data_IF_773348447080
#
_entry.id   IF_773348447080
#
_cell.length_a   1.000
_cell.length_b   1.000
_cell.length_c   1.000
_cell.angle_alpha   90.00
_cell.angle_beta   90.00
_cell.angle_gamma   90.00
#
_symmetry.space_group_name_H-M   'P 1'
#
loop_
_entity.id
_entity.type
_entity.pdbx_description
1 polymer ?
#
# COMPACT_ATOMS: atom_id res chain seq x y z
N UNK A 1 37.97 -38.02 -79.00
CA UNK A 1 38.19 -37.19 -78.90
C UNK A 1 37.54 -37.06 -77.35
N UNK A 2 38.32 -36.32 -76.01
CA UNK A 2 38.17 -36.26 -74.66
C UNK A 2 37.40 -34.77 -74.12
N UNK A 3 36.06 -34.96 -74.00
CA UNK A 3 34.90 -33.59 -73.32
C UNK A 3 35.57 -33.39 -71.74
N UNK A 4 36.77 -32.62 -71.67
CA UNK A 4 37.19 -31.57 -70.68
C UNK A 4 36.08 -30.90 -69.75
N UNK A 5 35.36 -31.44 -68.48
CA UNK A 5 34.83 -30.85 -67.88
C UNK A 5 35.35 -29.50 -66.63
N UNK A 6 34.95 -28.96 -67.39
CA UNK A 6 35.14 -27.57 -66.31
C UNK A 6 34.49 -27.07 -64.82
N UNK A 7 34.86 -27.98 -64.10
CA UNK A 7 33.80 -27.44 -62.71
C UNK A 7 34.28 -26.07 -62.06
N UNK A 8 33.53 -24.99 -62.44
CA UNK A 8 33.68 -23.67 -61.57
C UNK A 8 33.25 -23.67 -60.42
N UNK A 9 34.33 -23.64 -58.89
CA UNK A 9 33.53 -23.39 -58.09
C UNK A 9 33.10 -22.21 -57.78
N UNK A 10 32.21 -21.73 -57.22
CA UNK A 10 31.71 -20.80 -56.43
C UNK A 10 31.79 -20.63 -55.32
N UNK A 11 32.80 -19.90 -54.43
CA UNK A 11 33.05 -19.15 -53.16
C UNK A 11 31.99 -18.58 -52.63
N UNK A 12 31.03 -19.01 -51.84
CA UNK A 12 30.17 -18.32 -51.32
C UNK A 12 30.69 -17.31 -50.07
N UNK A 13 30.17 -16.12 -50.12
CA UNK A 13 30.69 -15.30 -48.73
C UNK A 13 29.66 -15.16 -48.18
N UNK A 14 29.64 -15.18 -46.70
CA UNK A 14 28.09 -15.10 -45.84
C UNK A 14 28.24 -13.69 -45.38
N UNK A 15 27.25 -12.94 -45.50
CA UNK A 15 27.18 -11.70 -45.26
C UNK A 15 27.01 -11.23 -43.36
N UNK A 16 28.05 -10.43 -43.26
CA UNK A 16 28.47 -10.28 -41.78
C UNK A 16 27.17 -9.52 -41.27
N UNK A 17 26.03 -10.59 -40.63
CA UNK A 17 25.10 -9.71 -39.63
C UNK A 17 25.90 -8.88 -38.79
N UNK A 18 25.66 -7.74 -38.65
CA UNK A 18 26.23 -6.66 -37.72
C UNK A 18 24.94 -5.84 -37.37
N UNK A 19 23.94 -5.82 -37.36
CA UNK A 19 22.71 -5.16 -37.38
C UNK A 19 22.24 -5.63 -36.20
N UNK A 20 22.18 -6.79 -35.64
CA UNK A 20 22.05 -7.43 -34.38
C UNK A 20 21.45 -6.75 -33.24
N UNK A 21 22.60 -6.05 -33.06
CA UNK A 21 23.44 -5.85 -31.38
C UNK A 21 22.90 -4.21 -30.87
N UNK A 22 23.28 -3.43 -32.37
CA UNK A 22 22.29 -2.18 -31.72
C UNK A 22 20.73 -2.22 -31.44
N UNK A 23 20.01 -3.16 -32.20
CA UNK A 23 18.73 -2.92 -32.27
C UNK A 23 18.26 -3.83 -30.88
N UNK A 24 18.82 -4.61 -30.14
CA UNK A 24 18.94 -5.32 -29.21
C UNK A 24 19.14 -4.45 -27.63
N UNK A 25 20.08 -3.57 -27.93
CA UNK A 25 20.74 -2.34 -27.13
C UNK A 25 19.48 -1.47 -27.05
N UNK A 26 18.54 -0.78 -28.01
CA UNK A 26 17.86 0.16 -27.83
C UNK A 26 16.34 -0.83 -27.13
N UNK A 27 16.35 -1.94 -27.37
CA UNK A 27 14.97 -2.74 -26.69
C UNK A 27 15.20 -3.01 -25.28
N UNK A 28 16.74 -3.34 -24.72
CA UNK A 28 16.57 -2.85 -23.19
C UNK A 28 17.00 -1.75 -22.75
N UNK A 29 16.54 -0.36 -23.54
CA UNK A 29 16.73 1.18 -22.80
C UNK A 29 16.01 1.02 -22.38
N UNK A 30 14.84 1.18 -23.48
CA UNK A 30 13.22 0.65 -24.09
C UNK A 30 12.61 0.36 -22.97
N UNK A 31 13.33 -1.05 -22.61
CA UNK A 31 12.37 -1.50 -21.32
C UNK A 31 12.65 -1.14 -20.14
N UNK A 32 14.04 -0.95 -19.96
CA UNK A 32 14.30 0.18 -18.54
C UNK A 32 13.60 1.00 -18.32
N UNK A 33 13.67 1.91 -19.15
CA UNK A 33 12.45 3.00 -18.90
C UNK A 33 11.21 2.79 -18.29
N UNK A 34 10.67 2.18 -19.14
CA UNK A 34 9.35 1.70 -18.85
C UNK A 34 9.03 0.70 -17.97
N UNK A 35 10.03 0.09 -16.84
CA UNK A 35 10.53 -0.37 -15.35
C UNK A 35 10.19 0.94 -14.54
N UNK A 36 11.05 2.10 -14.78
CA UNK A 36 10.60 3.03 -14.52
C UNK A 36 9.38 3.89 -13.91
N UNK A 37 8.63 3.41 -14.86
CA UNK A 37 7.40 4.20 -14.77
C UNK A 37 6.28 3.61 -14.25
N UNK A 38 6.10 2.55 -13.73
CA UNK A 38 5.32 1.23 -12.68
C UNK A 38 5.52 1.42 -10.91
N UNK A 39 6.16 2.43 -10.89
CA UNK A 39 5.46 2.79 -9.38
C UNK A 39 4.84 2.58 -8.90
N UNK A 40 4.02 1.76 -8.99
CA UNK A 40 2.31 1.96 -8.18
C UNK A 40 2.36 2.50 -7.42
N UNK A 41 1.63 3.54 -6.81
CA UNK A 41 1.16 3.87 -5.27
C UNK A 41 0.93 3.03 -4.51
N UNK A 42 1.88 3.14 -3.52
CA UNK A 42 1.49 1.88 -2.08
C UNK A 42 0.34 2.28 -1.79
N UNK A 43 -0.54 1.22 -2.33
CA UNK A 43 -2.53 1.14 -1.72
C UNK A 43 -1.95 1.06 -0.24
N UNK A 44 -2.54 2.37 0.41
CA UNK A 44 -2.77 2.30 1.95
C UNK A 44 -3.51 0.77 2.66
N UNK A 45 -2.58 0.95 3.67
CA UNK A 45 -2.59 -0.64 4.17
C UNK A 45 -4.15 -0.79 4.89
N UNK A 46 -4.79 -2.30 4.42
CA UNK A 46 -6.23 -2.63 4.84
C UNK A 46 -6.17 -2.31 6.43
N UNK A 47 -5.23 -2.36 7.13
CA UNK A 47 -5.80 -1.57 8.40
C UNK A 47 -4.83 -0.15 8.89
N UNK A 48 -6.44 0.60 9.21
CA UNK A 48 -6.64 1.84 9.41
C UNK A 48 -6.99 1.72 11.16
N UNK A 49 -5.41 2.48 11.39
CA UNK A 49 -5.59 2.75 12.78
C UNK A 49 -5.52 4.26 13.36
N UNK A 50 -7.07 4.72 13.45
CA UNK A 50 -7.19 6.07 13.83
C UNK A 50 -6.13 6.85 14.88
N UNK A 51 -5.42 8.04 14.63
CA UNK A 51 -4.51 8.68 15.91
C UNK A 51 -5.73 8.95 16.81
N UNK A 52 -5.99 8.93 18.16
CA UNK A 52 -7.10 9.99 18.97
C UNK A 52 -6.44 11.04 19.65
N UNK A 53 -7.27 12.39 18.82
CA UNK A 53 -6.91 13.63 19.83
C UNK A 53 -7.40 14.07 20.95
N UNK A 54 -8.80 13.34 21.36
CA UNK A 54 -8.90 13.62 22.23
C UNK A 54 -9.63 12.29 23.01
N UNK A 55 -9.34 12.11 24.50
CA UNK A 55 -8.91 12.54 25.49
C UNK A 55 -7.09 12.50 24.89
N UNK A 56 -6.64 13.32 25.95
CA UNK A 56 -4.78 13.50 25.59
C UNK A 56 -4.50 13.67 27.24
N UNK A 57 -2.84 13.60 26.99
CA UNK A 57 -2.19 13.60 28.23
C UNK A 57 -2.76 15.12 29.12
N UNK A 58 -2.80 14.18 30.71
CA UNK A 58 -3.98 15.74 31.57
C UNK A 58 -5.37 16.08 31.01
N UNK A 59 -5.89 15.36 30.15
CA UNK A 59 -7.44 15.12 30.22
C UNK A 59 -7.92 14.50 31.46
N UNK A 60 -8.90 14.90 32.20
CA UNK A 60 -9.64 14.78 33.33
C UNK A 60 -11.28 14.44 33.15
N UNK A 61 -11.68 13.45 33.21
CA UNK A 61 -12.65 12.75 33.46
C UNK A 61 -13.48 12.69 34.48
N UNK A 62 -14.68 13.24 34.54
CA UNK A 62 -15.26 12.88 36.14
C UNK A 62 -15.98 11.68 35.50
N UNK A 63 -16.51 10.95 36.75
CA UNK A 63 -17.24 9.83 36.67
C UNK A 63 -18.80 10.17 36.57
N UNK A 64 -19.78 9.23 35.53
CA UNK A 64 -21.10 9.58 35.17
C UNK A 64 -21.32 11.36 34.31
N UNK A 65 -19.59 11.40 33.62
CA UNK A 65 -19.86 12.80 32.90
C UNK A 65 -19.81 11.57 31.29
N UNK A 66 -20.70 12.31 30.52
CA UNK A 66 -20.75 12.00 29.22
C UNK A 66 -19.29 13.00 28.72
N UNK A 67 -18.31 12.50 28.00
CA UNK A 67 -17.51 12.64 27.69
C UNK A 67 -17.77 12.42 26.10
N UNK A 68 -16.63 13.42 25.01
CA UNK A 68 -16.28 13.00 23.67
C UNK A 68 -14.79 12.11 23.36
N UNK A 69 -14.76 11.47 22.77
CA UNK A 69 -13.58 10.65 22.26
C UNK A 69 -13.77 11.47 21.04
N UNK A 70 -12.33 12.09 20.44
CA UNK A 70 -12.00 12.30 18.86
C UNK A 70 -10.71 11.85 18.52
N UNK A 71 -11.01 11.20 17.18
CA UNK A 71 -9.92 11.11 16.69
C UNK A 71 -9.97 11.77 14.83
N UNK A 72 -8.57 11.67 14.43
CA UNK A 72 -8.18 11.96 13.15
C UNK A 72 -8.39 10.81 11.75
N UNK A 73 -9.34 11.39 11.03
CA UNK A 73 -9.76 10.23 10.02
C UNK A 73 -9.34 10.94 8.67
N UNK A 74 -8.59 12.22 8.35
CA UNK A 74 -7.62 12.68 7.55
C UNK A 74 -7.24 11.42 6.46
N UNK A 75 -6.44 10.45 7.07
CA UNK A 75 -5.73 9.54 6.20
C UNK A 75 -6.43 8.43 6.63
N UNK A 76 -7.69 8.35 6.39
CA UNK A 76 -8.30 7.31 6.05
C UNK A 76 -8.21 6.48 5.26
N UNK A 77 -7.85 5.20 4.58
CA UNK A 77 -7.74 4.71 3.34
C UNK A 77 -9.31 4.94 2.75
N UNK A 78 -9.21 4.41 1.15
CA UNK A 78 -10.74 5.12 0.35
C UNK A 78 -11.70 3.24 0.29
N UNK A 79 -10.86 1.92 1.13
CA UNK A 79 -11.19 0.97 1.39
C UNK A 79 -10.97 0.72 2.27
N UNK A 80 -12.18 0.66 3.37
CA UNK A 80 -12.28 -0.30 4.82
C UNK A 80 -12.82 -1.46 4.70
N UNK A 81 -12.00 -2.36 5.01
CA UNK A 81 -12.87 -3.66 5.41
C UNK A 81 -13.71 -3.91 6.60
N UNK A 82 -13.41 -3.48 7.41
CA UNK A 82 -14.43 -3.24 8.76
C UNK A 82 -14.07 -2.26 9.08
N UNK A 83 -15.18 -1.33 9.84
CA UNK A 83 -14.81 -0.34 9.93
C UNK A 83 -16.02 0.20 11.62
N UNK A 84 -16.38 -0.77 11.88
CA UNK A 84 -17.17 -1.05 13.28
C UNK A 84 -15.76 -0.85 14.86
N UNK A 85 -15.61 0.01 15.23
CA UNK A 85 -15.51 0.74 16.02
C UNK A 85 -15.05 -0.08 17.71
N UNK A 86 -14.38 0.19 18.03
CA UNK A 86 -14.56 -0.11 19.87
C UNK A 86 -13.93 0.71 21.06
N UNK A 87 -14.23 1.06 21.77
CA UNK A 87 -13.50 2.12 22.86
C UNK A 87 -13.22 1.52 23.71
N UNK A 88 -12.14 0.65 24.61
CA UNK A 88 -11.85 0.57 26.07
C UNK A 88 -11.56 1.61 27.01
N UNK A 89 -11.63 1.20 28.01
CA UNK A 89 -10.87 1.64 29.31
C UNK A 89 -9.81 1.38 29.41
N UNK A 90 -8.37 1.89 28.94
CA UNK A 90 -6.83 1.64 29.82
C UNK A 90 -6.95 2.07 30.90
N UNK A 91 -6.53 0.79 32.09
CA UNK A 91 -6.23 1.48 33.54
C UNK A 91 -4.54 0.69 33.44
N UNK A 92 -3.94 1.36 34.04
CA UNK A 92 -2.68 1.00 34.37
C UNK A 92 -1.77 0.20 33.43
N UNK A 93 -2.20 0.92 32.18
CA UNK A 93 -1.40 0.34 30.70
C UNK A 93 -1.73 -0.83 30.53
N UNK A 94 -3.13 -1.64 31.15
CA UNK A 94 -3.61 -2.97 30.66
C UNK A 94 -4.64 -2.69 29.63
N UNK A 95 -5.07 -2.80 29.06
CA UNK A 95 -6.40 -2.89 28.48
C UNK A 95 -7.48 -4.11 29.24
N UNK A 96 -8.53 -3.26 29.72
CA UNK A 96 -9.45 -4.22 30.67
C UNK A 96 -10.42 -4.59 29.97
N UNK A 97 -10.93 -5.73 29.06
CA UNK A 97 -12.15 -5.85 28.18
C UNK A 97 -13.22 -5.80 29.06
N UNK A 98 -13.54 -5.99 30.20
CA UNK A 98 -14.50 -5.85 30.95
C UNK A 98 -15.08 -3.92 31.29
N UNK A 99 -14.24 -3.15 30.47
CA UNK A 99 -14.62 -1.82 30.50
C UNK A 99 -14.57 -0.74 29.24
N UNK A 100 -15.34 -1.70 28.78
CA UNK A 100 -16.25 -1.26 27.14
C UNK A 100 -16.68 -0.14 27.10
N UNK A 101 -16.45 1.31 26.85
CA UNK A 101 -17.02 2.84 26.82
C UNK A 101 -18.02 2.52 25.26
N UNK A 102 -17.67 2.60 24.34
CA UNK A 102 -18.53 2.40 23.41
C UNK A 102 -18.19 1.35 22.06
N UNK A 103 -19.50 0.78 21.34
CA UNK A 103 -19.09 0.01 20.18
C UNK A 103 -19.99 0.31 19.32
N UNK A 104 -19.90 -0.32 18.15
CA UNK A 104 -20.99 -0.55 17.26
C UNK A 104 -21.02 1.06 16.23
N UNK A 105 -20.39 1.73 16.45
CA UNK A 105 -19.81 3.13 15.73
C UNK A 105 -18.79 2.60 14.84
N UNK A 106 -19.06 3.61 13.51
CA UNK A 106 -18.19 3.71 12.22
C UNK A 106 -16.91 4.37 12.70
N UNK A 107 -15.65 3.93 12.52
CA UNK A 107 -14.65 4.70 13.03
C UNK A 107 -14.38 6.10 11.82
N UNK A 108 -15.34 5.84 10.83
CA UNK A 108 -15.04 7.21 10.17
C UNK A 108 -15.76 8.10 10.67
N UNK A 109 -16.49 7.85 11.46
CA UNK A 109 -17.21 9.42 12.18
C UNK A 109 -16.32 10.75 12.76
N UNK A 110 -15.47 10.21 12.85
CA UNK A 110 -14.31 10.86 14.02
C UNK A 110 -14.35 11.32 14.99
N UNK A 111 -15.66 11.06 15.74
CA UNK A 111 -15.99 11.03 16.80
C UNK A 111 -16.99 9.97 17.60
N UNK A 112 -17.68 9.94 18.82
CA UNK A 112 -18.51 9.25 20.04
C UNK A 112 -18.05 10.04 21.36
N UNK A 113 -19.45 9.95 21.89
CA UNK A 113 -19.90 10.47 22.61
C UNK A 113 -19.93 8.80 23.37
N UNK A 114 -19.14 9.20 24.84
CA UNK A 114 -18.60 8.08 26.01
C UNK A 114 -19.38 8.27 27.35
N UNK A 115 -19.61 7.12 28.32
CA UNK A 115 -20.32 7.14 29.54
C UNK A 115 -19.03 7.35 30.50
N UNK A 116 -18.36 7.97 31.24
CA UNK A 116 -17.48 7.66 31.77
C UNK A 116 -17.51 6.62 33.08
N UNK A 117 -17.19 5.26 33.34
CA UNK A 117 -17.72 4.73 34.38
C UNK A 117 -17.14 4.34 35.68
N UNK A 118 -18.03 4.41 36.78
CA UNK A 118 -17.73 4.59 38.06
C UNK A 118 -16.37 3.56 38.80
#
# INVERSE_FOLDING_TARGET
>A
TSLSNTSTSFTYYPPKMMFTKSLMSSFFALMSLLALAMSVPLQKRDVFVPPVLDPHQGTVWYVGQQAEVVWDTSNAPAQITNSEGQIYLVVNNLIDFDYLLANDFNILDGSVMVTVPD
#
